data_IF_607420615023
#
_entry.id   IF_607420615023
#
_cell.length_a   1.000
_cell.length_b   1.000
_cell.length_c   1.000
_cell.angle_alpha   90.00
_cell.angle_beta   90.00
_cell.angle_gamma   90.00
#
_symmetry.space_group_name_H-M   'P 1'
#
loop_
_entity.id
_entity.type
_entity.pdbx_description
1 polymer ?
#
# COMPACT_ATOMS: atom_id res chain seq x y z
N UNK A 1 -4.08 -0.87 17.85
CA UNK A 1 -4.49 -0.17 16.81
C UNK A 1 -4.28 -0.66 15.28
N UNK A 2 -5.08 -1.00 14.98
CA UNK A 2 -5.97 -1.52 13.12
C UNK A 2 -5.12 -0.37 12.40
N UNK A 3 -4.81 -1.21 11.49
CA UNK A 3 -4.09 -0.16 10.20
C UNK A 3 -5.62 -0.50 8.86
N UNK A 4 -5.78 0.22 8.28
CA UNK A 4 -6.98 0.95 7.50
C UNK A 4 -6.39 1.12 6.50
N UNK A 5 -6.10 -0.43 5.12
CA UNK A 5 -5.61 0.18 3.91
C UNK A 5 -6.70 0.02 2.87
N UNK A 6 -6.31 1.50 1.90
CA UNK A 6 -7.41 1.62 0.88
C UNK A 6 -6.45 2.10 -0.52
N UNK A 7 -7.09 0.90 -1.40
CA UNK A 7 -6.08 0.86 -3.06
C UNK A 7 -7.46 1.96 -3.34
N UNK A 8 -6.31 3.29 -3.98
CA UNK A 8 -7.28 4.30 -3.92
C UNK A 8 -7.09 4.45 -5.78
N UNK A 9 -8.40 3.41 -6.52
CA UNK A 9 -7.65 3.11 -7.61
C UNK A 9 -7.35 3.91 -8.65
N UNK A 10 -8.16 4.90 -9.19
CA UNK A 10 -7.98 6.18 -9.74
C UNK A 10 -6.83 6.87 -9.45
N UNK A 11 -6.37 6.91 -8.19
CA UNK A 11 -4.89 7.94 -8.04
C UNK A 11 -3.68 6.92 -7.90
N UNK A 12 -3.80 5.41 -8.55
CA UNK A 12 -2.70 5.04 -8.67
C UNK A 12 -1.67 4.42 -7.62
N UNK A 13 -2.64 4.28 -6.18
CA UNK A 13 -1.73 4.57 -5.20
C UNK A 13 -2.43 3.56 -3.95
N UNK A 14 -1.48 2.92 -2.93
CA UNK A 14 -2.36 2.82 -1.94
C UNK A 14 -2.31 4.10 -0.29
N UNK A 15 -3.56 4.30 -0.16
CA UNK A 15 -3.31 5.03 1.64
C UNK A 15 -3.63 4.09 2.49
N UNK A 16 -2.65 4.43 3.90
CA UNK A 16 -2.88 3.52 4.80
C UNK A 16 -3.32 5.16 6.28
N UNK A 17 -4.17 4.27 6.85
CA UNK A 17 -4.57 4.48 8.13
C UNK A 17 -5.07 4.19 9.16
N UNK A 18 -5.33 4.97 10.47
CA UNK A 18 -5.68 4.30 11.88
C UNK A 18 -6.92 4.02 11.42
N UNK A 19 -7.67 2.72 12.57
CA UNK A 19 -8.69 2.68 12.81
C UNK A 19 -9.71 3.63 12.67
N UNK A 20 -9.08 5.11 13.58
CA UNK A 20 -9.70 6.32 13.76
C UNK A 20 -9.97 6.96 12.50
N UNK A 21 -9.26 6.64 11.59
CA UNK A 21 -9.26 7.47 9.64
C UNK A 21 -8.39 8.22 9.74
N UNK A 22 -7.30 8.20 11.03
CA UNK A 22 -6.28 9.40 10.90
C UNK A 22 -5.47 8.83 9.60
N UNK A 23 -4.74 9.88 8.93
CA UNK A 23 -3.93 9.31 7.64
C UNK A 23 -2.59 8.96 8.52
N UNK A 24 -1.98 8.10 8.19
CA UNK A 24 -0.16 7.62 8.14
C UNK A 24 0.17 7.35 6.89
N UNK A 25 0.25 6.92 5.94
CA UNK A 25 1.15 6.90 5.16
C UNK A 25 0.57 6.66 3.53
N UNK A 26 1.39 7.05 2.61
CA UNK A 26 0.69 6.36 0.85
C UNK A 26 1.66 6.25 0.17
N UNK A 27 1.61 5.48 -0.81
CA UNK A 27 2.54 4.87 -1.48
C UNK A 27 2.14 4.37 -2.56
N UNK A 28 2.59 4.70 -3.85
CA UNK A 28 2.58 4.50 -4.94
C UNK A 28 2.43 5.79 -6.10
N UNK A 29 2.61 5.56 -7.05
CA UNK A 29 2.49 6.40 -8.74
C UNK A 29 1.72 5.81 -9.75
N UNK A 30 0.97 6.46 -10.56
CA UNK A 30 0.79 5.92 -11.82
C UNK A 30 2.46 5.65 -12.39
N UNK A 31 2.03 4.23 -13.13
CA UNK A 31 3.52 3.38 -14.18
C UNK A 31 3.33 1.89 -14.26
N UNK A 32 4.66 1.68 -14.28
CA UNK A 32 5.18 -0.02 -14.18
C UNK A 32 6.28 -0.23 -13.62
N UNK A 33 7.04 0.82 -13.45
CA UNK A 33 8.10 0.02 -12.80
C UNK A 33 7.56 -0.29 -11.10
N UNK A 34 8.77 -0.90 -10.59
CA UNK A 34 8.44 -1.36 -8.71
C UNK A 34 8.11 -0.22 -8.02
N UNK A 35 6.85 -0.57 -7.22
CA UNK A 35 6.08 0.63 -6.64
C UNK A 35 5.41 1.38 -7.39
N UNK A 36 5.58 1.52 -8.60
CA UNK A 36 4.20 1.86 -9.06
C UNK A 36 3.27 1.02 -9.95
N UNK A 37 2.02 1.68 -9.61
CA UNK A 37 0.61 1.27 -9.90
C UNK A 37 -0.03 1.59 -11.35
N UNK A 38 -1.05 0.94 -11.92
CA UNK A 38 -1.93 1.45 -12.87
C UNK A 38 -2.87 0.91 -11.80
N UNK A 39 -3.97 1.04 -11.67
CA UNK A 39 -5.08 0.98 -11.54
C UNK A 39 -4.68 0.06 -9.83
N UNK A 40 -4.75 0.13 -9.08
CA UNK A 40 -4.73 -0.89 -7.92
C UNK A 40 -5.42 -0.74 -7.36
N UNK A 41 -6.79 -2.58 -7.06
CA UNK A 41 -7.68 -2.69 -6.39
C UNK A 41 -7.74 -3.69 -5.47
N UNK A 42 -7.09 -4.62 -4.91
CA UNK A 42 -7.37 -5.07 -3.78
C UNK A 42 -5.98 -5.47 -3.19
N UNK A 43 -6.00 -5.77 -2.14
CA UNK A 43 -5.28 -5.89 -1.23
C UNK A 43 -4.94 -7.02 0.00
N UNK A 44 -3.89 -7.80 0.26
CA UNK A 44 -3.77 -8.36 1.67
C UNK A 44 -2.71 -8.64 2.21
N UNK A 45 -2.32 -8.55 3.73
CA UNK A 45 -1.22 -8.45 4.55
C UNK A 45 -1.20 -10.21 5.20
N UNK A 46 -0.15 -10.57 5.09
CA UNK A 46 0.28 -11.93 5.52
C UNK A 46 0.57 -11.64 6.96
N UNK A 47 0.67 -12.96 7.76
CA UNK A 47 1.17 -12.91 9.45
C UNK A 47 2.58 -12.34 9.30
N UNK A 48 3.34 -12.22 8.72
CA UNK A 48 4.60 -11.22 8.57
C UNK A 48 4.55 -9.66 8.48
N UNK A 49 3.70 -9.24 8.45
CA UNK A 49 3.67 -7.79 8.02
C UNK A 49 3.58 -7.64 6.48
N UNK A 50 3.84 -8.47 5.31
CA UNK A 50 3.88 -7.97 3.90
C UNK A 50 1.97 -7.85 3.09
N UNK A 51 2.72 -6.80 2.60
CA UNK A 51 1.55 -6.49 1.75
C UNK A 51 1.73 -7.31 0.56
N UNK A 52 0.50 -7.64 -0.29
CA UNK A 52 0.52 -7.61 -1.52
C UNK A 52 -0.77 -7.20 -2.20
N UNK A 53 -0.54 -6.30 -3.24
CA UNK A 53 -1.37 -5.17 -3.42
C UNK A 53 -1.74 -5.71 -5.88
N UNK A 54 -2.66 -6.21 -5.59
CA UNK A 54 -3.46 -6.18 -7.32
C UNK A 54 -3.03 -5.19 -8.32
N UNK A 55 -2.04 -4.93 -9.18
CA UNK A 55 -1.55 -3.82 -9.93
C UNK A 55 -2.34 -4.35 -11.27
N UNK A 56 -3.92 -3.67 -11.23
CA UNK A 56 -4.54 -4.38 -12.71
C UNK A 56 -4.20 -3.99 -13.76
N UNK A 57 -4.25 -2.39 -13.88
CA UNK A 57 -3.88 -2.40 -15.27
C UNK A 57 -2.41 -3.06 -15.87
N UNK A 58 -1.39 -3.35 -15.02
CA UNK A 58 0.07 -3.76 -15.30
C UNK A 58 -0.07 -5.53 -15.21
N UNK A 59 -1.28 -5.91 -14.66
CA UNK A 59 -1.64 -7.74 -14.60
C UNK A 59 -0.67 -7.90 -13.54
N UNK A 60 -0.34 -7.53 -12.83
CA UNK A 60 0.49 -8.19 -11.72
C UNK A 60 -0.12 -8.16 -10.23
N UNK A 61 1.03 -8.97 -8.85
CA UNK A 61 0.97 -8.56 -8.17
C UNK A 61 2.15 -8.30 -7.77
N UNK A 62 1.98 -6.92 -6.89
CA UNK A 62 3.40 -6.35 -6.07
C UNK A 62 3.22 -6.88 -4.50
N UNK A 63 4.72 -6.94 -4.25
CA UNK A 63 4.60 -7.47 -2.90
C UNK A 63 5.49 -6.79 -1.97
N UNK A 64 5.30 -5.76 -0.72
CA UNK A 64 5.85 -4.96 -0.15
C UNK A 64 6.35 -5.32 1.36
N UNK A 65 7.30 -4.80 1.57
CA UNK A 65 7.92 -5.54 2.96
C UNK A 65 6.90 -4.63 4.26
N UNK A 66 6.62 -4.74 5.45
CA UNK A 66 5.91 -4.57 6.26
C UNK A 66 6.60 -2.84 6.63
N UNK A 67 5.28 -1.96 6.42
CA UNK A 67 5.66 -0.79 7.25
C UNK A 67 6.14 -0.90 8.75
N UNK A 68 7.11 -0.64 8.76
CA UNK A 68 7.88 -0.59 10.19
C UNK A 68 7.99 0.72 10.45
N UNK A 69 7.09 1.58 11.47
CA UNK A 69 7.89 2.56 12.14
C UNK A 69 8.84 2.65 12.37
N UNK A 70 9.82 3.70 11.18
CA UNK A 70 11.13 3.85 11.67
C UNK A 70 11.34 4.66 12.85
N UNK A 71 11.70 3.96 14.12
CA UNK A 71 11.99 5.34 15.10
C UNK A 71 12.70 5.87 14.30
N UNK A 72 13.10 6.78 13.70
CA UNK A 72 13.65 8.28 14.09
C UNK A 72 14.73 8.19 14.94
N UNK A 73 15.89 7.43 14.80
CA UNK A 73 16.65 7.65 16.42
C UNK A 73 17.24 8.66 14.88
N UNK A 74 17.48 10.64 15.81
CA UNK A 74 18.06 11.04 15.64
C UNK A 74 19.28 11.01 14.49
#
# INVERSE_FOLDING_TARGET
MGQVFVADFYNHRIQVFTDEGDFLVEFGSQGSAPGEFERPTDMTVDSKGNIYVVDFGNNRIQKFAPFTSQTKNE
#
